data_IF_171129834711
#
_entry.id   IF_171129834711
#
_cell.length_a   1.000
_cell.length_b   1.000
_cell.length_c   1.000
_cell.angle_alpha   90.00
_cell.angle_beta   90.00
_cell.angle_gamma   90.00
#
_symmetry.space_group_name_H-M   'P 1'
#
loop_
_entity.id
_entity.type
_entity.pdbx_description
1 polymer ?
#
# COMPACT_ATOMS: atom_id res chain seq x y z
N UNK A 1 13.42 -33.28 36.29
CA UNK A 1 14.92 -32.95 36.71
C UNK A 1 16.03 -34.25 35.42
N UNK A 2 16.53 -32.87 34.83
CA UNK A 2 17.88 -33.25 33.93
C UNK A 2 18.52 -31.97 33.00
N UNK A 3 18.88 -31.16 33.96
CA UNK A 3 19.58 -29.79 33.32
C UNK A 3 20.90 -30.36 32.36
N UNK A 4 21.16 -30.10 31.33
CA UNK A 4 22.38 -29.85 30.47
C UNK A 4 23.38 -29.05 30.40
N UNK A 5 24.09 -28.64 31.74
CA UNK A 5 24.87 -27.73 31.24
C UNK A 5 25.96 -27.64 29.88
N UNK A 6 26.36 -26.76 29.50
CA UNK A 6 27.09 -26.01 28.74
C UNK A 6 28.01 -25.02 28.79
N UNK A 7 29.33 -25.81 29.36
CA UNK A 7 30.22 -24.19 29.45
C UNK A 7 31.08 -23.83 28.57
N UNK A 8 30.91 -22.28 29.71
CA UNK A 8 31.77 -21.55 29.18
C UNK A 8 33.42 -21.12 28.91
N UNK A 9 33.40 -20.83 27.29
CA UNK A 9 34.94 -21.12 26.97
C UNK A 9 35.46 -19.82 26.75
N UNK A 10 36.39 -20.12 27.95
CA UNK A 10 37.42 -18.10 28.24
C UNK A 10 37.87 -17.88 26.81
N UNK A 11 37.50 -16.64 26.14
CA UNK A 11 38.89 -15.95 25.21
C UNK A 11 38.96 -14.37 25.86
N UNK A 12 40.63 -15.19 25.75
CA UNK A 12 41.16 -13.74 26.50
C UNK A 12 41.11 -12.10 25.69
N UNK A 13 41.36 -11.38 26.53
CA UNK A 13 41.73 -10.20 26.46
C UNK A 13 42.78 -9.99 25.62
N UNK A 14 42.88 -9.50 24.74
CA UNK A 14 44.14 -8.51 24.13
C UNK A 14 44.39 -7.42 23.73
N UNK A 15 44.81 -6.51 24.04
CA UNK A 15 45.62 -5.39 24.66
C UNK A 15 45.39 -4.24 23.13
N UNK A 16 44.68 -3.22 24.09
CA UNK A 16 44.76 -1.85 23.19
C UNK A 16 46.19 -1.60 23.02
N UNK A 17 46.37 -1.14 21.57
CA UNK A 17 47.40 -0.45 21.50
C UNK A 17 47.05 0.79 20.77
N UNK A 18 47.24 2.46 21.10
CA UNK A 18 47.16 3.59 20.74
C UNK A 18 48.07 4.09 19.80
N UNK A 19 48.63 4.60 18.87
CA UNK A 19 49.68 5.71 18.49
C UNK A 19 49.27 5.56 16.88
N UNK A 20 49.21 7.61 17.08
CA UNK A 20 49.49 8.49 16.23
C UNK A 20 49.45 8.00 14.60
N UNK A 21 48.88 8.95 14.48
CA UNK A 21 48.84 9.20 12.36
C UNK A 21 48.30 10.41 12.03
N UNK A 22 48.74 11.53 11.86
CA UNK A 22 48.14 12.62 11.77
C UNK A 22 48.27 13.24 10.31
N UNK A 23 47.35 13.98 9.52
CA UNK A 23 47.26 14.29 8.36
C UNK A 23 47.07 13.75 7.28
N UNK A 24 46.29 13.77 6.37
CA UNK A 24 46.04 15.23 5.25
C UNK A 24 44.47 15.36 5.02
N UNK A 25 43.97 16.61 5.41
CA UNK A 25 42.57 17.31 4.50
C UNK A 25 42.86 17.45 3.45
N UNK A 26 42.23 17.22 2.70
CA UNK A 26 41.66 17.77 1.13
C UNK A 26 40.87 18.08 1.33
N UNK A 27 40.90 19.66 0.61
CA UNK A 27 40.28 21.04 0.55
C UNK A 27 39.18 21.15 -0.18
N UNK A 28 38.27 21.96 -0.39
CA UNK A 28 37.18 22.20 -0.82
C UNK A 28 37.49 22.17 -2.55
N UNK A 29 36.66 21.88 -3.14
CA UNK A 29 35.77 22.43 -4.38
C UNK A 29 34.71 23.26 -4.25
N UNK A 30 34.88 24.40 -4.27
CA UNK A 30 33.84 25.41 -3.85
C UNK A 30 33.33 26.02 -5.89
N UNK A 31 32.44 25.51 -5.73
CA UNK A 31 31.73 26.08 -6.97
C UNK A 31 30.75 26.97 -6.86
N UNK A 32 30.94 28.66 -6.57
CA UNK A 32 30.45 29.81 -6.84
C UNK A 32 28.72 29.38 -7.79
N UNK A 33 28.10 30.17 -7.27
CA UNK A 33 26.66 30.65 -7.59
C UNK A 33 26.98 31.34 -9.29
N UNK A 34 26.31 31.43 -9.96
CA UNK A 34 25.33 32.73 -11.39
C UNK A 34 23.89 32.49 -10.60
N UNK A 35 23.83 33.81 -10.39
CA UNK A 35 21.99 34.33 -10.22
C UNK A 35 22.15 35.42 -11.23
N UNK A 36 20.79 35.04 -12.13
CA UNK A 36 20.30 36.58 -12.68
C UNK A 36 18.70 35.71 -13.17
N UNK A 37 17.77 36.28 -12.86
CA UNK A 37 17.03 37.90 -12.08
C UNK A 37 16.24 37.73 -13.29
N UNK A 38 15.27 38.52 -13.17
CA UNK A 38 13.95 38.72 -12.63
C UNK A 38 12.72 38.84 -13.79
N UNK A 39 11.09 38.31 -13.32
CA UNK A 39 10.38 39.35 -14.20
C UNK A 39 9.57 40.21 -13.36
N UNK A 40 9.27 41.33 -13.62
CA UNK A 40 8.61 42.50 -12.78
C UNK A 40 7.40 42.77 -13.19
N UNK A 41 6.69 42.75 -12.27
CA UNK A 41 5.02 43.43 -11.67
C UNK A 41 4.26 44.41 -13.50
N UNK A 42 2.93 44.04 -13.65
CA UNK A 42 1.90 44.98 -14.15
C UNK A 42 0.89 45.30 -13.27
N UNK A 43 0.42 46.37 -12.36
CA UNK A 43 -0.51 46.46 -11.79
C UNK A 43 -1.14 47.46 -13.07
N UNK A 44 -2.91 47.54 -12.90
CA UNK A 44 -4.05 48.40 -12.99
C UNK A 44 -5.31 47.53 -13.13
N UNK A 45 -5.82 47.36 -12.29
CA UNK A 45 -6.98 48.86 -11.62
C UNK A 45 -8.17 48.82 -12.38
N UNK A 46 -9.38 48.98 -12.18
CA UNK A 46 -10.88 49.61 -12.15
C UNK A 46 -11.62 48.88 -13.03
N UNK A 47 -13.10 48.61 -13.16
CA UNK A 47 -14.46 49.15 -13.08
C UNK A 47 -15.00 47.24 -13.25
N UNK A 48 -16.30 46.84 -12.82
CA UNK A 48 -17.46 47.03 -12.72
C UNK A 48 -18.40 47.46 -13.82
N UNK A 49 -19.39 46.15 -13.25
CA UNK A 49 -20.81 46.49 -14.19
C UNK A 49 -21.42 44.79 -14.64
N UNK A 50 -22.01 44.03 -14.11
CA UNK A 50 -23.49 43.82 -14.56
C UNK A 50 -23.27 42.76 -15.83
N UNK A 51 -24.31 42.04 -15.04
CA UNK A 51 -23.98 40.42 -16.11
C UNK A 51 -25.50 41.03 -16.72
N UNK A 52 -26.44 40.33 -17.96
CA UNK A 52 -26.62 39.25 -17.84
C UNK A 52 -27.32 37.84 -18.38
N UNK A 53 -28.05 37.01 -18.63
CA UNK A 53 -28.26 35.37 -18.65
C UNK A 53 -29.61 36.08 -19.80
N UNK A 54 -29.33 34.61 -20.59
CA UNK A 54 -30.44 33.65 -21.04
C UNK A 54 -30.26 33.49 -22.58
N UNK A 55 -30.47 32.15 -22.78
CA UNK A 55 -31.33 31.55 -23.59
C UNK A 55 -32.01 30.48 -23.36
N UNK A 56 -32.75 29.85 -22.51
CA UNK A 56 -33.05 28.12 -23.04
C UNK A 56 -34.72 27.97 -23.76
N UNK A 57 -34.70 27.27 -24.41
CA UNK A 57 -36.14 26.48 -25.18
C UNK A 57 -36.86 26.88 -25.99
N UNK A 58 -37.37 26.72 -26.69
CA UNK A 58 -39.19 26.35 -26.96
C UNK A 58 -39.00 24.97 -27.53
N UNK A 59 -39.80 24.15 -27.07
CA UNK A 59 -40.95 23.16 -27.55
C UNK A 59 -41.95 23.60 -28.49
N UNK A 60 -42.43 22.80 -29.49
CA UNK A 60 -43.41 22.75 -29.98
C UNK A 60 -44.19 21.53 -30.70
N UNK A 61 -45.21 20.97 -30.08
CA UNK A 61 -45.89 20.04 -29.69
C UNK A 61 -47.54 20.13 -31.08
N UNK A 62 -47.17 18.93 -31.48
CA UNK A 62 -49.15 18.56 -32.13
C UNK A 62 -49.27 18.30 -33.50
N UNK A 63 -49.68 17.47 -34.06
CA UNK A 63 -50.88 16.77 -34.74
C UNK A 63 -51.14 15.77 -35.60
N UNK A 64 -51.66 14.50 -35.04
CA UNK A 64 -52.47 13.77 -36.77
C UNK A 64 -53.32 14.49 -37.32
N UNK A 65 -53.43 13.96 -38.45
CA UNK A 65 -54.74 13.29 -39.02
C UNK A 65 -55.22 13.73 -40.39
N UNK A 66 -54.97 12.51 -41.81
CA UNK A 66 -55.40 12.93 -42.81
C UNK A 66 -55.56 11.47 -43.93
N UNK A 67 -56.54 10.69 -43.81
CA UNK A 67 -56.99 9.42 -44.68
C UNK A 67 -56.84 10.06 -45.99
N UNK A 68 -56.64 8.93 -46.71
CA UNK A 68 -57.13 9.40 -48.57
C UNK A 68 -56.39 8.90 -49.69
N UNK A 69 -57.04 7.19 -49.86
CA UNK A 69 -57.24 6.92 -51.48
C UNK A 69 -56.54 6.23 -52.07
N UNK A 70 -57.23 5.19 -52.33
CA UNK A 70 -56.82 4.17 -52.82
C UNK A 70 -57.49 4.31 -54.71
N UNK A 71 -56.59 3.80 -55.88
CA UNK A 71 -56.85 3.61 -56.58
C UNK A 71 -55.80 2.80 -57.68
N UNK A 72 -55.64 1.33 -57.54
CA UNK A 72 -56.01 0.69 -59.20
C UNK A 72 -55.35 0.42 -60.29
N UNK A 73 -54.90 -0.22 -60.38
CA UNK A 73 -54.81 -1.26 -61.36
C UNK A 73 -53.20 -2.14 -61.73
N UNK A 74 -53.38 -3.10 -62.39
CA UNK A 74 -54.35 -4.30 -62.62
C UNK A 74 -52.75 -5.71 -62.93
N UNK A 75 -53.66 -6.90 -62.94
CA UNK A 75 -53.68 -7.96 -62.51
C UNK A 75 -52.53 -7.96 -64.40
N UNK A 76 -51.21 -9.22 -63.54
CA UNK A 76 -49.79 -9.48 -64.72
C UNK A 76 -49.84 -10.61 -63.89
N UNK A 77 -50.34 -11.88 -63.48
CA UNK A 77 -49.99 -13.33 -62.89
C UNK A 77 -48.96 -14.12 -63.30
N UNK A 78 -48.24 -14.39 -63.16
CA UNK A 78 -47.35 -15.41 -63.20
C UNK A 78 -47.38 -16.61 -64.41
N UNK A 79 -45.82 -16.36 -64.53
CA UNK A 79 -45.07 -17.82 -65.47
C UNK A 79 -43.80 -17.38 -66.05
N UNK A 80 -42.81 -17.50 -64.94
CA UNK A 80 -41.42 -17.61 -65.41
C UNK A 80 -40.34 -17.49 -64.72
N UNK A 81 -39.77 -18.89 -64.41
CA UNK A 81 -38.38 -18.85 -63.40
C UNK A 81 -38.59 -19.67 -62.55
N UNK A 82 -39.05 -21.22 -62.20
CA UNK A 82 -38.95 -22.03 -61.61
C UNK A 82 -37.91 -22.62 -62.26
N UNK A 83 -36.20 -22.50 -62.09
CA UNK A 83 -34.92 -23.08 -62.21
C UNK A 83 -33.63 -22.59 -61.41
N UNK A 84 -33.96 -22.05 -60.21
CA UNK A 84 -32.85 -21.73 -58.88
C UNK A 84 -33.04 -22.64 -57.47
N UNK A 85 -33.60 -23.85 -57.64
CA UNK A 85 -33.99 -24.43 -56.67
C UNK A 85 -33.03 -25.64 -56.07
N UNK A 86 -31.94 -25.98 -56.86
CA UNK A 86 -30.93 -27.28 -56.54
C UNK A 86 -29.75 -27.04 -56.01
N UNK A 87 -29.00 -26.28 -55.78
CA UNK A 87 -27.97 -25.91 -55.77
C UNK A 87 -27.36 -24.83 -54.25
N UNK A 88 -28.22 -25.41 -53.03
CA UNK A 88 -27.51 -24.68 -51.96
C UNK A 88 -28.23 -25.42 -50.60
N UNK A 89 -27.90 -27.11 -51.15
CA UNK A 89 -27.58 -27.78 -50.27
C UNK A 89 -26.31 -27.78 -49.25
N UNK A 90 -25.86 -26.48 -49.08
CA UNK A 90 -24.77 -26.45 -48.19
C UNK A 90 -25.01 -26.75 -47.10
N UNK A 91 -24.73 -28.03 -46.25
CA UNK A 91 -24.68 -27.99 -44.77
C UNK A 91 -23.72 -26.67 -43.69
N UNK A 92 -24.30 -25.67 -44.03
CA UNK A 92 -23.55 -25.04 -42.43
C UNK A 92 -23.58 -25.76 -41.58
N UNK A 93 -22.16 -26.52 -41.67
CA UNK A 93 -22.24 -26.55 -40.20
C UNK A 93 -21.76 -25.72 -39.31
N UNK A 94 -22.92 -25.26 -38.24
CA UNK A 94 -23.33 -24.14 -37.53
C UNK A 94 -22.02 -24.54 -36.12
N UNK A 95 -20.92 -23.74 -37.02
CA UNK A 95 -19.70 -23.59 -35.92
C UNK A 95 -20.50 -22.66 -34.75
N UNK A 96 -21.03 -23.67 -33.66
CA UNK A 96 -20.91 -23.04 -32.20
C UNK A 96 -19.92 -22.57 -32.35
N UNK A 97 -20.13 -21.01 -32.36
CA UNK A 97 -19.24 -19.95 -31.29
C UNK A 97 -19.03 -20.25 -30.24
N UNK A 98 -18.19 -20.71 -29.47
CA UNK A 98 -17.69 -20.99 -28.05
C UNK A 98 -17.27 -19.66 -27.79
N UNK A 99 -18.31 -18.92 -27.29
CA UNK A 99 -18.18 -17.76 -27.05
C UNK A 99 -17.10 -17.56 -25.47
N UNK A 100 -16.24 -17.31 -25.76
CA UNK A 100 -15.42 -17.54 -24.61
C UNK A 100 -16.21 -17.07 -23.19
N UNK A 101 -16.74 -17.61 -22.46
CA UNK A 101 -17.16 -17.59 -21.15
C UNK A 101 -16.01 -16.72 -20.69
N UNK A 102 -16.28 -15.27 -20.65
CA UNK A 102 -15.78 -14.49 -19.64
C UNK A 102 -15.66 -14.73 -18.22
N UNK A 103 -14.47 -15.73 -18.13
CA UNK A 103 -14.79 -16.29 -16.39
C UNK A 103 -14.47 -14.72 -15.83
N UNK A 104 -15.84 -14.34 -14.90
CA UNK A 104 -15.35 -12.81 -14.25
C UNK A 104 -13.97 -12.67 -13.25
N UNK A 105 -13.24 -11.86 -13.63
CA UNK A 105 -11.60 -12.11 -13.06
C UNK A 105 -12.00 -12.32 -11.28
N UNK A 106 -11.17 -12.79 -10.85
CA UNK A 106 -10.50 -13.21 -9.49
C UNK A 106 -10.43 -11.19 -9.22
N UNK A 107 -10.99 -11.08 -8.21
CA UNK A 107 -10.80 -9.61 -7.38
C UNK A 107 -10.18 -10.55 -5.85
N UNK A 108 -8.64 -9.45 -5.90
CA UNK A 108 -8.45 -9.84 -4.49
C UNK A 108 -8.37 -8.22 -3.65
N UNK A 109 -8.92 -8.62 -2.60
CA UNK A 109 -8.60 -7.39 -1.83
C UNK A 109 -7.79 -6.96 -0.95
N UNK A 110 -6.55 -5.85 -1.31
CA UNK A 110 -5.60 -5.60 -0.32
C UNK A 110 -5.62 -3.96 0.55
N UNK A 111 -5.41 -4.38 2.03
CA UNK A 111 -5.79 -3.56 2.88
C UNK A 111 -4.53 -3.02 3.22
N UNK A 112 -4.40 -1.63 3.43
CA UNK A 112 -3.28 -0.97 4.14
C UNK A 112 -3.77 0.42 4.68
N UNK A 113 -2.51 0.79 5.95
CA UNK A 113 -3.19 1.84 7.30
C UNK A 113 -2.84 3.58 6.26
N UNK A 114 -1.84 3.60 5.55
CA UNK A 114 -1.31 4.59 4.97
C UNK A 114 -2.13 5.42 3.86
N UNK A 115 -1.88 6.38 3.67
CA UNK A 115 -2.47 7.56 2.23
C UNK A 115 -2.56 6.79 0.87
N UNK A 116 -3.39 6.70 0.63
CA UNK A 116 -3.30 6.12 -0.92
C UNK A 116 -2.34 6.85 -2.14
N UNK A 117 -1.46 7.27 -1.67
CA UNK A 117 -0.47 8.67 -1.79
C UNK A 117 1.05 7.66 -2.78
N UNK A 118 1.79 7.45 -3.82
CA UNK A 118 3.16 6.59 -4.24
C UNK A 118 4.28 7.36 -3.22
N UNK A 119 3.74 8.39 -2.91
CA UNK A 119 4.77 8.53 -1.52
C UNK A 119 5.13 8.23 -0.28
N UNK A 120 4.19 7.35 -0.54
CA UNK A 120 4.55 6.13 0.99
C UNK A 120 4.76 4.13 0.82
N UNK A 121 5.32 4.20 1.48
CA UNK A 121 5.78 2.76 1.14
C UNK A 121 4.64 1.95 0.98
N UNK A 122 3.98 1.58 1.50
CA UNK A 122 2.76 1.00 1.72
C UNK A 122 1.73 0.88 0.48
N UNK A 123 1.40 1.96 -0.30
CA UNK A 123 1.10 2.33 -1.44
C UNK A 123 1.64 2.33 -2.25
N UNK A 124 2.96 2.46 -2.53
CA UNK A 124 3.49 2.16 -3.44
C UNK A 124 3.75 0.97 -3.62
N UNK A 125 4.30 -0.07 -2.73
CA UNK A 125 4.00 -1.53 -2.57
C UNK A 125 2.42 -1.89 -3.25
N UNK A 126 1.22 -1.30 -2.99
CA UNK A 126 0.05 -1.89 -3.02
C UNK A 126 0.10 -2.00 -4.72
N UNK A 127 0.34 -0.28 -4.92
CA UNK A 127 0.31 -0.04 -6.59
C UNK A 127 1.40 -0.63 -7.45
N UNK A 128 1.92 -1.44 -7.17
CA UNK A 128 3.59 -2.19 -7.79
C UNK A 128 2.91 -3.80 -8.22
N UNK A 129 2.63 -4.18 -6.77
CA UNK A 129 1.54 -5.61 -6.46
C UNK A 129 0.72 -5.52 -7.63
N UNK A 130 -0.42 -4.53 -7.53
CA UNK A 130 -1.33 -4.54 -8.52
C UNK A 130 -1.16 -4.61 -9.71
N UNK A 131 -0.47 -3.67 -10.30
CA UNK A 131 0.25 -3.43 -11.59
C UNK A 131 1.09 -4.64 -12.37
N UNK A 132 1.47 -5.43 -11.28
CA UNK A 132 2.00 -6.80 -11.85
C UNK A 132 1.26 -7.76 -11.93
N UNK A 133 0.24 -7.92 -11.04
CA UNK A 133 -0.60 -8.81 -11.02
C UNK A 133 -1.48 -8.70 -12.36
N UNK A 134 -1.79 -7.97 -12.41
CA UNK A 134 -2.77 -7.51 -13.44
C UNK A 134 -2.23 -7.51 -14.43
N UNK A 135 -0.77 -7.11 -15.28
CA UNK A 135 -0.30 -7.44 -16.69
C UNK A 135 -0.51 -8.62 -16.41
N UNK A 136 0.52 -9.64 -15.67
CA UNK A 136 1.27 -10.56 -15.28
C UNK A 136 0.09 -11.90 -15.86
N UNK A 137 -1.59 -11.43 -15.50
CA UNK A 137 -3.15 -12.35 -15.68
C UNK A 137 -3.32 -11.80 -16.15
N UNK A 138 -3.20 -11.32 -17.43
CA UNK A 138 -4.10 -10.64 -18.30
C UNK A 138 -5.39 -10.12 -17.96
N UNK A 139 -5.27 -9.60 -16.52
CA UNK A 139 -6.42 -9.38 -16.32
C UNK A 139 -7.85 -10.33 -15.42
N UNK A 140 -7.11 -11.60 -15.58
CA UNK A 140 -8.11 -12.45 -14.72
C UNK A 140 -8.38 -11.94 -13.38
N UNK A 141 -6.89 -11.94 -12.58
CA UNK A 141 -6.79 -10.96 -11.45
C UNK A 141 -6.63 -9.95 -11.37
N UNK A 142 -8.14 -9.38 -10.78
CA UNK A 142 -7.92 -7.65 -10.48
C UNK A 142 -7.36 -7.29 -8.67
N UNK A 143 -6.69 -6.32 -8.57
CA UNK A 143 -6.78 -6.22 -6.92
C UNK A 143 -7.44 -4.58 -6.85
N UNK A 144 -7.87 -4.72 -5.74
CA UNK A 144 -8.90 -3.28 -5.16
C UNK A 144 -7.85 -3.34 -3.78
N UNK A 145 -7.75 -1.86 -4.02
CA UNK A 145 -7.33 -1.20 -3.29
C UNK A 145 -7.75 -0.46 -1.83
N UNK A 146 -7.72 -0.70 -0.73
CA UNK A 146 -8.68 -0.19 0.16
C UNK A 146 -6.99 0.53 1.39
N UNK A 147 -6.54 1.53 1.28
CA UNK A 147 -5.74 2.39 2.33
C UNK A 147 -6.21 3.21 2.90
N UNK A 148 -5.44 4.18 3.41
CA UNK A 148 -5.85 4.85 4.50
C UNK A 148 -7.10 4.50 5.74
N UNK A 149 -6.52 3.28 6.01
CA UNK A 149 -6.93 2.52 7.43
C UNK A 149 -8.76 2.31 6.99
N UNK A 150 -9.00 2.54 6.02
CA UNK A 150 -11.06 2.52 5.35
C UNK A 150 -11.52 1.29 6.00
N UNK A 151 -10.54 0.17 6.08
CA UNK A 151 -10.64 -1.01 6.39
C UNK A 151 -10.42 -1.33 8.18
N UNK A 152 -10.71 -0.19 8.68
CA UNK A 152 -9.88 -0.39 10.21
C UNK A 152 -8.31 -0.37 10.32
N UNK A 153 -7.38 -0.38 11.70
CA UNK A 153 -6.33 -0.17 11.79
C UNK A 153 -5.66 -2.23 11.82
N UNK A 154 -4.50 -1.70 11.32
CA UNK A 154 -3.31 -3.13 11.37
C UNK A 154 -4.23 -4.83 12.05
N UNK A 155 -4.49 -4.48 13.10
CA UNK A 155 -5.08 -5.86 14.01
C UNK A 155 -6.24 -6.07 13.02
N UNK A 156 -7.40 -5.59 12.85
CA UNK A 156 -8.46 -5.21 12.53
C UNK A 156 -8.33 -6.56 11.25
N UNK A 157 -7.65 -5.80 9.75
CA UNK A 157 -6.98 -6.11 8.90
C UNK A 157 -6.55 -7.30 9.04
N UNK A 158 -5.67 -7.53 9.95
CA UNK A 158 -5.15 -8.88 10.20
C UNK A 158 -6.33 -10.12 10.67
N UNK A 159 -7.43 -9.94 11.60
CA UNK A 159 -9.12 -10.79 11.71
C UNK A 159 -9.39 -11.16 10.19
N UNK A 160 -9.45 -9.85 9.51
CA UNK A 160 -10.03 -10.12 8.22
C UNK A 160 -9.66 -10.55 7.12
N UNK A 161 -8.34 -10.75 6.92
CA UNK A 161 -7.48 -11.65 6.20
C UNK A 161 -7.47 -13.36 6.75
N UNK A 162 -7.76 -13.37 8.22
CA UNK A 162 -7.72 -14.79 8.95
C UNK A 162 -9.44 -15.47 8.67
N UNK A 163 -10.24 -14.59 8.82
CA UNK A 163 -11.80 -14.58 8.45
C UNK A 163 -12.11 -14.99 7.01
N UNK A 164 -10.87 -14.84 5.98
CA UNK A 164 -11.12 -14.73 4.57
C UNK A 164 -11.74 -13.42 3.57
N UNK A 165 -11.91 -12.20 4.74
CA UNK A 165 -13.11 -11.07 4.29
C UNK A 165 -12.20 -10.41 3.90
N UNK A 166 -11.12 -10.48 4.26
CA UNK A 166 -9.81 -9.96 3.17
C UNK A 166 -8.47 -10.54 2.35
N UNK A 167 -8.20 -10.05 1.33
CA UNK A 167 -7.36 -11.45 0.52
C UNK A 167 -5.61 -10.87 0.89
N UNK A 168 -5.22 -9.95 1.31
CA UNK A 168 -4.09 -9.60 1.23
C UNK A 168 -4.17 -8.46 2.20
N UNK A 169 -3.11 -7.81 3.24
CA UNK A 169 -2.59 -6.59 3.86
C UNK A 169 -1.47 -6.64 4.18
N UNK A 170 -0.81 -5.69 4.06
CA UNK A 170 0.24 -4.28 4.41
C UNK A 170 0.06 -4.68 6.24
N UNK A 171 1.54 -5.30 6.56
CA UNK A 171 1.88 -4.87 8.17
C UNK A 171 2.69 -4.63 8.72
N UNK A 172 3.02 -3.67 9.32
CA UNK A 172 4.36 -3.40 9.86
C UNK A 172 4.51 -4.34 11.34
N UNK A 173 3.51 -4.21 11.89
CA UNK A 173 4.01 -4.23 13.99
C UNK A 173 2.60 -5.14 14.56
N UNK A 174 1.82 -5.43 14.13
CA UNK A 174 0.48 -6.52 14.56
C UNK A 174 0.89 -8.02 14.83
N UNK A 175 1.52 -8.65 13.68
CA UNK A 175 1.87 -9.25 13.37
C UNK A 175 2.52 -10.15 15.14
N UNK A 176 3.19 -9.31 15.87
CA UNK A 176 3.69 -10.25 17.20
C UNK A 176 2.35 -10.86 17.98
N UNK A 177 1.27 -10.41 18.04
CA UNK A 177 0.13 -10.37 18.76
C UNK A 177 -0.61 -12.18 18.05
N UNK A 178 -0.34 -12.40 17.20
CA UNK A 178 -0.59 -13.73 16.46
C UNK A 178 0.51 -14.39 16.39
N UNK A 179 1.69 -14.40 15.48
CA UNK A 179 3.13 -15.16 16.15
C UNK A 179 4.06 -14.41 16.96
N UNK A 180 4.19 -15.21 18.61
CA UNK A 180 5.30 -13.90 18.58
C UNK A 180 6.40 -14.05 18.08
N UNK A 181 7.45 -15.11 17.86
CA UNK A 181 8.28 -15.47 17.01
C UNK A 181 8.46 -14.29 15.69
N UNK A 182 7.23 -13.31 15.58
CA UNK A 182 7.74 -12.70 14.20
C UNK A 182 8.23 -11.76 15.14
N UNK A 183 8.21 -11.33 16.22
CA UNK A 183 9.10 -9.93 16.59
C UNK A 183 10.26 -9.85 17.18
N UNK A 184 10.81 -11.37 16.80
CA UNK A 184 12.18 -11.03 16.44
C UNK A 184 12.66 -10.24 15.64
N UNK A 185 12.08 -9.53 14.33
CA UNK A 185 12.79 -8.86 13.52
C UNK A 185 12.58 -7.23 13.65
N UNK A 186 11.43 -7.44 14.82
CA UNK A 186 11.41 -5.94 14.91
C UNK A 186 12.00 -5.89 16.60
N UNK A 187 13.08 -6.28 16.88
CA UNK A 187 14.11 -6.06 17.50
C UNK A 187 15.34 -4.89 17.37
N UNK A 188 14.52 -3.77 18.27
CA UNK A 188 15.85 -3.01 18.62
C UNK A 188 17.16 -2.89 18.07
N UNK A 189 17.67 -2.54 16.67
CA UNK A 189 19.32 -2.50 16.43
C UNK A 189 19.87 -4.03 16.03
N UNK A 190 18.48 -4.85 16.14
CA UNK A 190 18.81 -6.12 14.99
C UNK A 190 20.01 -6.06 14.16
N UNK A 191 19.30 -5.37 13.40
CA UNK A 191 20.45 -4.84 11.81
C UNK A 191 20.98 -4.46 11.66
N UNK A 192 22.56 -4.02 11.59
CA UNK A 192 23.61 -3.58 11.12
C UNK A 192 23.68 -2.32 9.83
N UNK A 193 22.87 -3.31 8.79
CA UNK A 193 22.53 -2.51 7.71
C UNK A 193 21.32 -2.87 7.01
N UNK A 194 20.86 -2.48 6.02
CA UNK A 194 19.63 -3.03 5.23
C UNK A 194 20.60 -4.01 4.63
N UNK A 195 21.33 -4.01 3.90
CA UNK A 195 22.22 -4.83 3.04
C UNK A 195 21.77 -6.47 3.64
N UNK A 196 22.13 -6.67 5.09
CA UNK A 196 22.07 -7.78 6.24
C UNK A 196 20.76 -8.15 6.39
N UNK A 197 19.76 -7.00 6.77
CA UNK A 197 18.52 -7.42 6.61
C UNK A 197 17.66 -8.17 5.71
N UNK A 198 17.95 -8.09 4.09
CA UNK A 198 17.69 -8.48 3.46
C UNK A 198 18.63 -9.61 2.79
N UNK A 199 19.55 -9.96 2.91
CA UNK A 199 20.24 -11.03 2.79
C UNK A 199 19.30 -11.87 4.24
N UNK A 200 18.81 -11.69 4.49
CA UNK A 200 18.56 -12.36 6.05
C UNK A 200 16.98 -13.05 5.43
N UNK A 201 16.10 -11.69 4.64
CA UNK A 201 14.60 -12.09 4.64
C UNK A 201 14.87 -12.68 3.46
N UNK A 202 15.60 -13.10 2.17
CA UNK A 202 15.91 -13.55 0.98
C UNK A 202 16.50 -15.19 1.22
N UNK A 203 17.68 -15.00 1.75
CA UNK A 203 18.55 -15.93 1.67
C UNK A 203 18.75 -16.94 2.89
N UNK A 204 18.49 -16.14 3.92
CA UNK A 204 18.26 -17.64 5.17
C UNK A 204 17.00 -19.07 5.75
N UNK A 205 18.37 -19.60 6.10
CA UNK A 205 17.14 -20.73 6.15
C UNK A 205 16.59 -20.55 7.56
N UNK A 206 16.80 -19.61 8.19
CA UNK A 206 15.91 -19.11 9.69
C UNK A 206 15.07 -18.71 9.37
N UNK A 207 14.71 -17.56 8.46
CA UNK A 207 13.87 -16.72 7.87
C UNK A 207 12.60 -17.81 7.34
N UNK A 208 13.21 -18.83 6.45
CA UNK A 208 12.26 -19.56 5.27
C UNK A 208 11.72 -20.95 6.44
N UNK A 209 12.34 -21.15 7.67
CA UNK A 209 11.41 -22.12 8.39
C UNK A 209 10.37 -21.55 9.22
N UNK A 210 11.04 -20.01 9.64
CA UNK A 210 10.16 -19.05 10.56
C UNK A 210 8.85 -19.14 9.73
N UNK A 211 8.80 -18.40 8.38
CA UNK A 211 7.51 -18.11 7.78
C UNK A 211 6.97 -19.37 7.41
N UNK A 212 7.81 -20.60 7.32
CA UNK A 212 6.69 -21.76 7.14
C UNK A 212 6.33 -22.52 8.47
N UNK A 213 6.80 -22.12 9.51
CA UNK A 213 6.04 -22.43 10.87
C UNK A 213 4.93 -21.26 11.30
N UNK A 214 4.99 -20.12 11.15
CA UNK A 214 4.06 -19.27 10.59
C UNK A 214 3.04 -19.85 9.64
N UNK A 215 3.11 -19.38 8.97
CA UNK A 215 2.11 -20.41 7.62
C UNK A 215 1.43 -21.75 8.83
N UNK A 216 1.66 -22.90 9.00
CA UNK A 216 1.27 -23.82 9.47
C UNK A 216 0.51 -23.24 10.82
N UNK A 217 0.81 -22.53 11.60
CA UNK A 217 0.21 -22.19 12.62
C UNK A 217 -0.81 -21.25 12.66
N UNK A 218 -0.58 -20.47 12.29
CA UNK A 218 -1.73 -19.41 11.65
C UNK A 218 -2.27 -19.16 10.20
N UNK A 219 -2.38 -20.17 9.50
CA UNK A 219 -3.29 -20.01 8.56
C UNK A 219 -1.92 -18.58 7.77
N UNK A 220 -1.63 -17.88 8.36
CA UNK A 220 -1.47 -16.53 7.11
C UNK A 220 -0.08 -17.41 6.70
N UNK A 221 0.25 -16.14 5.05
CA UNK A 221 0.91 -16.46 4.46
C UNK A 221 2.00 -15.15 4.05
N UNK A 222 3.17 -14.97 4.35
CA UNK A 222 3.72 -13.97 4.22
C UNK A 222 4.43 -14.01 2.28
N UNK A 223 3.81 -13.27 1.47
CA UNK A 223 4.07 -12.63 0.64
C UNK A 223 5.50 -12.00 0.16
N UNK A 224 5.78 -11.45 0.80
CA UNK A 224 7.10 -10.64 0.78
C UNK A 224 7.31 -9.72 1.94
N UNK A 225 8.47 -8.85 1.94
CA UNK A 225 8.68 -8.16 3.06
C UNK A 225 9.34 -6.52 2.27
N UNK A 226 8.94 -5.71 2.72
CA UNK A 226 8.65 -4.13 2.25
C UNK A 226 9.83 -3.25 2.97
N UNK A 227 10.41 -2.38 3.21
CA UNK A 227 11.09 -1.41 3.90
C UNK A 227 10.15 -0.20 3.77
N UNK A 228 9.84 0.22 5.00
CA UNK A 228 9.36 1.01 5.79
C UNK A 228 10.25 2.28 6.29
N UNK A 229 11.42 2.17 6.64
CA UNK A 229 12.75 3.29 6.97
C UNK A 229 12.91 2.70 8.60
N UNK A 230 13.96 3.48 8.47
CA UNK A 230 14.71 3.62 10.35
C UNK A 230 13.64 4.19 11.27
N UNK A 231 13.30 3.84 11.76
CA UNK A 231 12.45 4.23 13.43
C UNK A 231 13.27 5.24 14.06
N UNK A 232 12.75 6.56 14.47
CA UNK A 232 12.75 7.59 15.18
C UNK A 232 12.39 8.25 16.20
N UNK A 233 12.52 8.33 17.58
CA UNK A 233 11.73 9.34 18.50
C UNK A 233 11.66 10.32 17.93
N UNK A 234 10.45 10.82 18.30
CA UNK A 234 10.05 12.39 18.13
C UNK A 234 9.07 12.62 19.22
N UNK A 235 9.42 13.77 19.75
CA UNK A 235 8.22 14.30 20.82
C UNK A 235 7.90 15.83 21.13
N UNK A 236 6.92 16.07 21.35
CA UNK A 236 7.12 17.96 22.17
C UNK A 236 6.98 18.06 23.50
N UNK A 237 8.30 17.38 24.12
CA UNK A 237 8.58 17.76 25.42
C UNK A 237 9.75 18.49 25.63
N UNK A 238 11.31 17.58 24.84
CA UNK A 238 12.42 18.16 24.93
C UNK A 238 13.04 17.25 23.66
N UNK A 239 14.21 17.61 23.48
CA UNK A 239 15.57 16.99 22.76
C UNK A 239 15.75 15.43 23.23
N UNK A 240 15.93 14.41 22.84
CA UNK A 240 16.33 13.04 23.17
C UNK A 240 17.67 12.82 22.69
N UNK A 241 18.98 12.83 24.01
CA UNK A 241 20.27 12.61 23.60
C UNK A 241 20.77 11.45 24.03
N UNK A 242 20.32 10.91 25.15
CA UNK A 242 20.97 9.74 26.05
C UNK A 242 19.40 9.48 26.35
N UNK A 243 19.69 7.78 26.71
CA UNK A 243 18.24 6.98 27.17
C UNK A 243 17.42 7.92 28.95
N UNK A 244 18.46 8.44 29.19
CA UNK A 244 18.02 9.30 30.58
C UNK A 244 17.09 10.58 30.38
N UNK A 245 17.35 10.91 29.28
CA UNK A 245 16.54 12.14 28.77
C UNK A 245 14.72 11.33 28.54
N UNK A 246 14.68 9.99 28.29
CA UNK A 246 13.72 9.56 28.12
C UNK A 246 12.29 9.67 29.45
N UNK A 247 12.84 9.88 30.44
CA UNK A 247 12.30 9.45 30.92
C UNK A 247 11.26 10.43 31.45
N UNK A 248 9.82 9.59 31.64
CA UNK A 248 8.53 10.10 32.03
C UNK A 248 7.52 10.72 30.61
N UNK A 249 8.43 10.53 29.80
CA UNK A 249 7.93 10.75 28.54
C UNK A 249 6.52 9.82 28.11
N UNK A 250 5.37 10.18 27.61
CA UNK A 250 4.63 9.57 27.07
C UNK A 250 4.42 8.81 25.53
N UNK A 251 5.08 7.78 25.03
CA UNK A 251 5.24 7.64 23.59
C UNK A 251 4.25 6.66 23.17
N UNK A 252 3.65 6.88 22.10
CA UNK A 252 3.00 6.36 21.51
C UNK A 252 3.63 5.13 20.62
N UNK A 253 2.98 4.06 20.65
CA UNK A 253 4.24 2.50 20.47
C UNK A 253 2.81 2.17 19.05
N UNK A 254 3.35 1.32 18.71
CA UNK A 254 2.12 0.38 18.01
C UNK A 254 1.65 -0.77 18.70
N UNK A 255 0.63 -1.24 18.40
CA UNK A 255 -0.19 -2.69 19.59
C UNK A 255 0.80 -3.51 19.09
N UNK A 256 2.11 -3.83 19.47
CA UNK A 256 2.75 -5.10 19.65
C UNK A 256 3.69 -4.95 21.08
N UNK A 257 3.60 -6.23 21.63
CA UNK A 257 4.47 -6.48 22.94
C UNK A 257 6.44 -6.01 23.01
N UNK A 258 6.70 -5.99 21.73
CA UNK A 258 8.19 -5.55 21.73
C UNK A 258 7.65 -3.96 22.05
N UNK A 259 7.55 -3.40 21.52
CA UNK A 259 7.62 -1.75 20.87
C UNK A 259 7.45 -1.26 22.57
N UNK A 260 6.07 -1.50 23.34
CA UNK A 260 5.68 -1.39 24.59
C UNK A 260 7.17 -1.69 25.32
N UNK A 261 7.83 -2.63 25.51
CA UNK A 261 9.18 -3.22 26.48
C UNK A 261 10.36 -2.25 26.06
N UNK A 262 10.36 -1.86 25.11
CA UNK A 262 11.17 -1.46 24.31
C UNK A 262 11.28 0.52 24.65
N UNK A 263 10.61 0.58 24.82
CA UNK A 263 10.13 1.79 25.33
C UNK A 263 9.87 2.48 26.57
N UNK A 264 9.77 1.09 27.39
CA UNK A 264 9.54 1.36 28.96
C UNK A 264 10.94 0.78 29.35
N UNK A 265 12.02 0.10 28.80
CA UNK A 265 13.59 -0.32 29.26
C UNK A 265 14.15 1.24 28.69
N UNK A 266 13.81 2.15 27.76
CA UNK A 266 14.49 3.53 27.90
C UNK A 266 14.18 4.48 28.82
N UNK A 267 12.57 3.62 30.11
CA UNK A 267 12.62 4.29 31.29
C UNK A 267 11.51 5.51 30.42
N UNK A 268 10.50 5.54 29.58
CA UNK A 268 10.06 6.28 29.07
C UNK A 268 8.06 5.26 29.58
N UNK A 269 7.17 5.83 28.97
CA UNK A 269 5.75 5.40 29.24
C UNK A 269 5.30 5.21 28.12
N UNK A 270 5.05 3.49 27.70
CA UNK A 270 4.62 3.52 26.65
C UNK A 270 3.03 3.20 26.30
N UNK A 271 2.55 3.66 25.29
CA UNK A 271 1.25 4.07 25.13
C UNK A 271 0.65 3.25 23.76
N UNK A 272 -0.10 2.15 23.44
CA UNK A 272 -0.25 1.35 22.54
C UNK A 272 -1.46 1.93 21.92
N UNK A 273 -1.75 2.65 21.20
CA UNK A 273 -2.25 3.46 20.38
C UNK A 273 -2.38 3.07 18.46
N UNK A 274 -3.59 2.86 17.88
CA UNK A 274 -4.00 2.38 16.28
C UNK A 274 -3.43 4.07 15.55
N UNK A 275 -2.73 3.31 14.72
CA UNK A 275 -2.17 4.80 13.23
C UNK A 275 -3.06 5.46 13.34
N UNK A 276 -4.27 5.07 13.21
CA UNK A 276 -5.39 6.40 12.76
C UNK A 276 -5.59 7.45 14.18
N UNK A 277 -5.36 6.83 15.39
CA UNK A 277 -5.40 7.39 16.45
C UNK A 277 -4.64 8.29 17.28
N UNK A 278 -3.28 8.13 16.00
CA UNK A 278 -2.00 8.81 16.55
C UNK A 278 -2.02 10.17 16.54
N UNK A 279 -2.79 11.32 15.14
CA UNK A 279 -2.94 12.28 15.48
C UNK A 279 -3.70 13.03 16.27
N UNK A 280 -4.66 12.53 16.63
CA UNK A 280 -5.83 12.94 17.64
C UNK A 280 -4.96 12.99 19.37
N UNK A 281 -4.59 11.59 19.49
CA UNK A 281 -3.59 11.15 20.57
C UNK A 281 -2.93 12.58 21.35
N UNK A 282 -1.79 12.53 19.77
CA UNK A 282 -0.63 13.63 19.97
C UNK A 282 -1.82 15.31 20.34
N UNK A 283 -2.72 15.23 19.50
CA UNK A 283 -3.18 16.55 19.79
C UNK A 283 -3.75 17.01 21.14
N UNK A 284 -4.41 16.27 21.90
CA UNK A 284 -5.07 15.81 23.18
C UNK A 284 -4.30 15.64 23.99
N UNK A 285 -2.77 15.36 23.85
CA UNK A 285 -2.05 15.31 25.03
C UNK A 285 -1.99 13.73 25.73
N UNK A 286 -3.02 13.10 24.71
CA UNK A 286 -3.13 11.93 25.60
C UNK A 286 -0.83 11.55 25.82
N UNK A 287 -0.50 11.49 24.58
CA UNK A 287 0.53 11.06 24.46
C UNK A 287 1.79 12.27 23.97
N UNK A 288 2.73 12.27 24.26
CA UNK A 288 3.48 13.02 24.11
C UNK A 288 4.99 13.44 22.91
N UNK A 289 4.25 11.85 22.77
CA UNK A 289 5.71 11.57 21.25
C UNK A 289 5.05 10.49 20.72
N UNK A 290 5.89 9.79 19.73
CA UNK A 290 6.14 8.61 18.66
C UNK A 290 7.30 8.03 18.74
N UNK A 291 7.33 7.16 18.19
CA UNK A 291 8.00 6.52 17.36
C UNK A 291 7.66 5.71 15.62
N UNK A 292 8.39 6.08 14.60
CA UNK A 292 8.39 5.76 13.34
C UNK A 292 9.45 6.27 12.79
N UNK A 293 9.65 5.49 11.06
CA UNK A 293 10.38 6.10 10.32
C UNK A 293 10.46 7.19 9.87
#
# INVERSE_FOLDING_TARGET
>A
MAQRKWSVGSLTRCGSDRRTGTMRRVSNIETRRTSRSPYRRGRHFFGGGTAPEKRRETLSTGRQKGEGRMKRTRWGALLAGLLVAVLASGTVVAADKVQPTAQKPLKLRLGFEDPVEITKPEAAYAMVFKSIVEARTNGAVLVDIFGHSVLGGSKAMLEMVKSGSLDICIQTGAMGAYYPAFQVISLPYLFKSEDIAWWVFDKSAYWKDLMADLNKKTGLRLLGMGQNGVRHFSNNVRPIRTPADMKGIKFRVMQSPIFVKFVEALGAKAVPIAWAELYTALQTKVVDGQENP
#
